data_IF_231512707420
#
_entry.id   IF_231512707420
#
_cell.length_a   1.000
_cell.length_b   1.000
_cell.length_c   1.000
_cell.angle_alpha   90.00
_cell.angle_beta   90.00
_cell.angle_gamma   90.00
#
_symmetry.space_group_name_H-M   'P 1'
#
loop_
_entity.id
_entity.type
_entity.pdbx_description
1 polymer ?
#
# COMPACT_ATOMS: atom_id res chain seq x y z
N UNK A 1 -6.11 16.97 -14.63
CA UNK A 1 -6.34 16.05 -13.32
C UNK A 1 -5.02 14.92 -14.28
N UNK A 2 -3.56 14.87 -14.31
CA UNK A 2 -2.57 14.42 -14.99
C UNK A 2 -2.71 12.80 -14.69
N UNK A 3 -2.68 12.18 -15.70
CA UNK A 3 -3.12 10.67 -15.88
C UNK A 3 -2.11 9.91 -15.03
N UNK A 4 -2.40 8.21 -14.30
CA UNK A 4 -0.77 8.15 -14.15
C UNK A 4 -0.13 7.44 -14.87
N UNK A 5 -0.82 7.11 -15.69
CA UNK A 5 0.14 6.89 -16.81
C UNK A 5 0.95 7.69 -17.71
N UNK A 6 0.79 9.20 -17.79
CA UNK A 6 1.18 9.56 -18.64
C UNK A 6 2.71 10.55 -17.02
N UNK A 7 2.11 10.31 -16.33
CA UNK A 7 3.24 10.49 -14.70
C UNK A 7 4.57 9.35 -15.37
N UNK A 8 4.19 8.24 -15.65
CA UNK A 8 4.97 7.21 -15.58
C UNK A 8 5.79 6.92 -16.74
N UNK A 9 5.46 7.65 -17.81
CA UNK A 9 6.22 7.49 -19.44
C UNK A 9 7.46 8.01 -19.13
N UNK A 10 7.89 8.66 -18.41
CA UNK A 10 9.48 8.86 -17.95
C UNK A 10 10.51 7.36 -17.67
N UNK A 11 9.69 6.38 -17.09
CA UNK A 11 10.26 4.91 -16.55
C UNK A 11 9.54 4.15 -17.22
N UNK A 12 8.82 4.15 -18.40
CA UNK A 12 8.23 3.39 -18.92
C UNK A 12 8.88 2.03 -19.18
N UNK A 13 9.94 2.58 -19.82
CA UNK A 13 10.96 0.91 -19.99
C UNK A 13 11.40 0.35 -18.73
N UNK A 14 11.83 0.92 -17.91
CA UNK A 14 11.98 0.30 -16.39
C UNK A 14 11.02 -0.64 -16.03
N UNK A 15 10.00 -0.06 -16.09
CA UNK A 15 8.14 -0.25 -15.67
C UNK A 15 8.45 -2.06 -16.49
N UNK A 16 8.51 -1.96 -18.00
CA UNK A 16 8.08 -3.33 -18.62
C UNK A 16 9.81 -4.37 -18.38
N UNK A 17 10.34 -3.66 -17.92
CA UNK A 17 11.76 -4.54 -17.42
C UNK A 17 11.45 -4.97 -16.02
N UNK A 18 11.05 -4.56 -15.36
CA UNK A 18 10.21 -4.90 -13.94
C UNK A 18 9.19 -6.45 -14.21
N UNK A 19 8.48 -5.97 -14.92
CA UNK A 19 7.34 -6.79 -15.28
C UNK A 19 7.37 -7.72 -16.35
N UNK A 20 8.64 -8.13 -17.08
CA UNK A 20 9.55 -9.29 -17.46
C UNK A 20 10.28 -9.96 -16.57
N UNK A 21 11.07 -9.45 -15.77
CA UNK A 21 11.49 -10.13 -14.60
C UNK A 21 10.34 -11.13 -13.62
N UNK A 22 9.16 -10.34 -13.18
CA UNK A 22 7.95 -10.69 -12.59
C UNK A 22 7.73 -12.21 -13.04
N UNK A 23 7.37 -11.99 -14.95
CA UNK A 23 7.05 -13.20 -15.70
C UNK A 23 8.11 -14.45 -15.17
N UNK A 24 9.39 -13.97 -15.60
CA UNK A 24 10.28 -14.61 -15.23
C UNK A 24 10.87 -15.53 -14.04
N UNK A 25 10.44 -14.86 -12.74
CA UNK A 25 10.74 -15.31 -11.49
C UNK A 25 9.09 -15.78 -10.98
N UNK A 26 8.33 -15.50 -11.62
CA UNK A 26 6.61 -17.01 -11.16
C UNK A 26 6.96 -17.93 -11.56
N UNK A 27 7.71 -18.35 -12.33
CA UNK A 27 8.20 -19.68 -13.09
C UNK A 27 8.26 -20.44 -12.11
N UNK A 28 7.46 -21.75 -12.23
CA UNK A 28 7.67 -22.84 -11.33
C UNK A 28 6.75 -24.43 -12.26
N UNK A 29 7.79 -25.26 -11.15
CA UNK A 29 7.02 -26.64 -12.38
C UNK A 29 5.80 -26.76 -11.98
N UNK A 30 5.13 -26.37 -10.55
CA UNK A 30 4.05 -26.71 -9.79
C UNK A 30 2.68 -25.75 -10.51
N UNK A 31 2.00 -26.18 -11.53
CA UNK A 31 0.89 -25.87 -12.58
C UNK A 31 -0.21 -24.84 -11.29
N UNK A 32 -0.25 -24.58 -10.23
CA UNK A 32 -1.04 -24.62 -9.71
C UNK A 32 -0.49 -23.23 -9.22
N UNK A 33 0.94 -22.89 -8.83
CA UNK A 33 1.50 -22.19 -8.57
C UNK A 33 1.43 -21.43 -9.68
N UNK A 34 1.72 -21.41 -10.88
CA UNK A 34 1.69 -20.83 -11.79
C UNK A 34 0.21 -20.22 -12.80
N UNK A 35 -0.93 -21.04 -11.70
CA UNK A 35 -2.13 -20.61 -12.23
C UNK A 35 -2.54 -19.43 -11.61
N UNK A 36 -2.31 -19.67 -10.00
CA UNK A 36 -2.85 -18.10 -8.95
C UNK A 36 -1.75 -17.17 -9.14
N UNK A 37 -0.68 -17.41 -9.44
CA UNK A 37 0.22 -16.45 -9.20
C UNK A 37 0.38 -15.65 -10.72
N UNK A 38 -0.18 -16.18 -11.46
CA UNK A 38 -0.70 -14.98 -13.01
C UNK A 38 -1.92 -14.63 -13.15
N UNK A 39 -2.68 -15.11 -12.29
CA UNK A 39 -4.03 -14.81 -11.94
C UNK A 39 -3.76 -13.32 -11.35
N UNK A 40 -3.02 -13.37 -10.44
CA UNK A 40 -3.19 -11.92 -9.31
C UNK A 40 -2.04 -11.03 -9.81
N UNK A 41 -1.11 -11.43 -10.35
CA UNK A 41 -0.62 -10.34 -11.15
C UNK A 41 -1.38 -9.87 -12.57
N UNK A 42 -1.34 -10.65 -13.37
CA UNK A 42 -2.81 -10.15 -14.38
C UNK A 42 -4.09 -9.49 -14.33
N UNK A 43 -4.20 -9.41 -12.89
CA UNK A 43 -5.82 -8.91 -12.50
C UNK A 43 -5.32 -7.21 -12.32
N UNK A 44 -4.51 -7.17 -12.57
CA UNK A 44 -3.47 -5.50 -12.88
C UNK A 44 -2.99 -5.11 -11.77
N UNK A 45 -3.24 -4.03 -12.00
CA UNK A 45 -2.52 -2.26 -10.44
C UNK A 45 -1.74 -1.77 -11.19
N UNK A 46 -1.73 -0.54 -10.51
CA UNK A 46 -0.73 0.75 -10.99
C UNK A 46 0.61 0.61 -10.89
N UNK A 47 1.11 -0.68 -10.17
CA UNK A 47 2.56 -1.29 -9.99
C UNK A 47 3.25 0.23 -9.15
N UNK A 48 2.20 0.74 -8.25
CA UNK A 48 3.43 2.16 -7.76
C UNK A 48 4.34 1.75 -6.76
N UNK A 49 4.52 0.91 -6.04
CA UNK A 49 5.37 0.91 -5.23
C UNK A 49 7.06 0.04 -6.36
N UNK A 50 7.03 -0.63 -7.25
CA UNK A 50 7.54 -0.71 -7.73
C UNK A 50 8.19 0.63 -8.95
N UNK A 51 7.35 1.31 -9.50
CA UNK A 51 7.55 2.63 -9.83
C UNK A 51 8.15 3.70 -8.83
N UNK A 52 8.21 3.45 -7.69
CA UNK A 52 8.72 4.30 -6.20
C UNK A 52 9.90 4.01 -6.59
N UNK A 53 10.31 2.90 -6.60
CA UNK A 53 11.92 2.04 -6.27
C UNK A 53 12.44 2.66 -8.00
N UNK A 54 12.02 2.54 -8.56
CA UNK A 54 13.05 3.13 -10.04
C UNK A 54 12.74 4.89 -9.91
N UNK A 55 11.72 5.53 -9.92
CA UNK A 55 11.87 6.79 -9.44
C UNK A 55 13.01 7.64 -8.34
N UNK A 56 12.84 6.91 -7.28
CA UNK A 56 13.36 7.46 -6.34
C UNK A 56 15.43 7.05 -6.70
N UNK A 57 15.26 6.08 -7.40
CA UNK A 57 16.68 5.69 -8.05
C UNK A 57 17.06 7.11 -8.88
N UNK A 58 16.16 7.58 -9.46
CA UNK A 58 16.82 8.30 -10.35
C UNK A 58 17.18 9.82 -9.85
N UNK A 59 16.19 9.97 -9.09
CA UNK A 59 16.17 10.95 -8.01
C UNK A 59 17.24 11.01 -7.42
N UNK A 60 17.91 9.95 -6.69
CA UNK A 60 19.39 9.84 -5.46
C UNK A 60 20.69 9.69 -6.58
N UNK A 61 20.33 9.01 -7.82
CA UNK A 61 21.59 8.45 -8.13
C UNK A 61 21.81 9.60 -9.78
N UNK A 62 21.57 10.88 -9.79
CA UNK A 62 22.06 11.75 -11.29
C UNK A 62 22.94 11.18 -12.19
N UNK A 63 24.14 10.19 -11.60
CA UNK A 63 24.86 9.90 -12.58
C UNK A 63 24.65 8.32 -13.05
N UNK A 64 24.09 8.64 -14.40
CA UNK A 64 23.92 7.68 -15.59
C UNK A 64 25.00 6.18 -14.95
N UNK A 65 26.52 5.77 -14.76
CA UNK A 65 27.09 5.13 -14.96
C UNK A 65 26.55 4.38 -13.81
N UNK A 66 26.46 4.75 -12.70
CA UNK A 66 25.92 4.23 -11.18
C UNK A 66 24.41 3.72 -11.34
N UNK A 67 23.89 4.46 -12.22
CA UNK A 67 22.60 3.87 -12.30
C UNK A 67 22.57 2.52 -12.72
N UNK A 68 23.08 2.76 -14.29
CA UNK A 68 23.53 1.16 -15.39
C UNK A 68 24.52 0.22 -14.67
N UNK A 69 25.90 0.43 -13.57
CA UNK A 69 25.93 -0.72 -12.30
C UNK A 69 24.95 -0.87 -11.77
N UNK A 70 23.27 -0.72 -11.42
CA UNK A 70 23.15 -1.07 -10.13
C UNK A 70 21.33 -1.10 -11.52
N UNK A 71 21.61 -1.33 -12.25
CA UNK A 71 19.91 -1.20 -12.87
C UNK A 71 19.55 -2.73 -12.84
N UNK A 72 20.13 -3.46 -13.72
CA UNK A 72 19.81 -5.21 -13.06
C UNK A 72 18.95 -5.14 -11.68
N UNK A 73 19.83 -4.80 -10.61
CA UNK A 73 19.32 -4.83 -8.80
C UNK A 73 18.53 -4.56 -9.03
N UNK A 74 17.91 -2.66 -9.18
CA UNK A 74 17.06 -1.95 -9.17
C UNK A 74 15.47 -2.70 -9.44
N UNK A 75 15.59 -3.38 -11.07
CA UNK A 75 14.63 -4.25 -11.23
C UNK A 75 14.40 -5.02 -10.64
N UNK A 76 15.37 -6.09 -10.42
CA UNK A 76 15.12 -7.43 -9.47
C UNK A 76 14.64 -6.96 -8.22
N UNK A 77 15.02 -5.84 -7.44
CA UNK A 77 14.08 -5.22 -6.00
C UNK A 77 12.55 -4.86 -6.31
N UNK A 78 12.84 -3.60 -7.61
CA UNK A 78 11.23 -3.65 -7.63
C UNK A 78 10.54 -4.54 -7.61
N UNK A 79 10.81 -5.78 -8.67
CA UNK A 79 10.08 -7.16 -8.72
C UNK A 79 9.50 -7.80 -7.36
N UNK A 80 10.58 -7.70 -6.43
CA UNK A 80 10.59 -7.85 -5.29
C UNK A 80 9.46 -7.35 -3.64
N UNK A 81 9.63 -6.24 -4.14
CA UNK A 81 8.57 -5.22 -3.35
C UNK A 81 6.84 -5.78 -4.01
N UNK A 82 6.71 -5.70 -5.45
CA UNK A 82 5.97 -6.60 -5.89
C UNK A 82 5.64 -7.83 -5.49
N UNK A 83 6.40 -8.43 -5.51
CA UNK A 83 6.13 -9.87 -4.93
C UNK A 83 5.61 -9.99 -3.18
N UNK A 84 6.40 -8.99 -2.52
CA UNK A 84 5.67 -9.03 -1.17
C UNK A 84 4.12 -8.70 -0.87
N UNK A 85 4.22 -7.22 -1.76
CA UNK A 85 2.75 -6.76 -2.11
C UNK A 85 1.44 -8.02 -2.47
N UNK A 86 1.84 -8.48 -3.64
CA UNK A 86 1.02 -9.09 -3.84
C UNK A 86 0.94 -10.71 -2.84
N UNK A 87 1.92 -11.12 -2.05
CA UNK A 87 1.63 -12.24 -1.36
C UNK A 87 0.92 -11.58 -0.22
N UNK A 88 1.05 -10.23 0.44
CA UNK A 88 -0.02 -9.88 1.44
C UNK A 88 -1.25 -9.39 0.68
N UNK A 89 -1.39 -9.04 -0.77
CA UNK A 89 -2.95 -9.45 -1.26
C UNK A 89 -3.99 -10.63 -0.85
N UNK A 90 -2.88 -11.55 -1.50
CA UNK A 90 -3.78 -13.11 -1.09
C UNK A 90 -3.88 -13.80 0.22
N UNK A 91 -3.08 -13.44 1.28
CA UNK A 91 -3.23 -13.67 2.10
C UNK A 91 -4.32 -12.88 3.14
N UNK A 92 -4.40 -11.35 2.72
CA UNK A 92 -5.38 -10.55 3.02
C UNK A 92 -6.96 -10.84 2.79
N UNK A 93 -7.30 -11.19 1.41
CA UNK A 93 -8.17 -11.91 0.77
C UNK A 93 -8.83 -12.77 1.68
N UNK A 94 -7.74 -14.22 2.15
CA UNK A 94 -8.20 -15.20 2.90
C UNK A 94 -8.51 -14.66 4.34
N UNK A 95 -7.81 -13.81 5.23
CA UNK A 95 -8.58 -13.52 6.55
C UNK A 95 -9.55 -12.62 6.66
N UNK A 96 -9.51 -11.67 5.28
CA UNK A 96 -10.68 -10.80 4.99
C UNK A 96 -11.82 -11.36 4.78
N UNK A 97 -11.88 -12.73 4.24
CA UNK A 97 -12.85 -13.36 3.64
C UNK A 97 -13.37 -12.83 1.98
N UNK A 98 -12.78 -11.89 1.10
CA UNK A 98 -13.16 -11.08 0.53
C UNK A 98 -13.53 -11.63 -1.17
N UNK A 99 -14.60 -11.70 -1.11
CA UNK A 99 -14.88 -11.92 -2.33
C UNK A 99 -14.74 -11.35 -3.84
N UNK A 100 -14.40 -10.15 -3.78
CA UNK A 100 -13.91 -9.16 -4.77
C UNK A 100 -12.75 -8.47 -4.53
N UNK A 101 -12.04 -7.84 -5.99
CA UNK A 101 -10.95 -7.31 -5.80
C UNK A 101 -10.79 -6.32 -7.00
N UNK A 102 -11.13 -4.80 -6.80
CA UNK A 102 -10.96 -4.16 -7.95
C UNK A 102 -12.05 -4.63 -8.94
N UNK A 103 -13.31 -5.31 -8.72
CA UNK A 103 -14.40 -5.73 -9.44
C UNK A 103 -14.35 -7.12 -10.02
N UNK A 104 -13.34 -7.92 -9.63
CA UNK A 104 -12.90 -9.18 -10.20
C UNK A 104 -13.00 -9.99 -8.41
N UNK A 105 -12.96 -11.57 -9.14
CA UNK A 105 -13.43 -12.31 -7.96
C UNK A 105 -11.75 -12.19 -7.78
N UNK A 106 -11.59 -12.53 -6.18
CA UNK A 106 -9.96 -12.72 -5.55
C UNK A 106 -9.60 -14.22 -6.12
N UNK A 107 -8.55 -14.66 -5.72
CA UNK A 107 -8.05 -15.87 -5.82
C UNK A 107 -8.72 -16.64 -5.32
N UNK A 108 -8.72 -16.16 -3.60
CA UNK A 108 -9.11 -17.20 -2.65
C UNK A 108 -10.66 -17.66 -3.06
N UNK A 109 -11.35 -16.59 -3.64
CA UNK A 109 -13.18 -17.19 -4.61
C UNK A 109 -12.97 -17.50 -5.44
N UNK A 110 -11.64 -18.03 -6.60
CA UNK A 110 -11.74 -18.97 -7.40
C UNK A 110 -10.88 -20.39 -6.85
N UNK A 111 -9.79 -20.23 -6.21
CA UNK A 111 -9.28 -21.27 -6.01
C UNK A 111 -9.18 -21.79 -4.52
N UNK A 112 -10.15 -21.02 -3.78
CA UNK A 112 -10.36 -21.55 -2.20
C UNK A 112 -8.74 -20.94 -1.41
N UNK A 113 -8.70 -21.12 0.05
CA UNK A 113 -7.88 -20.62 1.32
C UNK A 113 -6.57 -21.46 1.01
N UNK A 114 -6.22 -22.22 0.93
CA UNK A 114 -5.29 -23.48 0.88
C UNK A 114 -4.27 -22.84 -0.22
N UNK A 115 -4.77 -23.04 -1.94
CA UNK A 115 -4.00 -22.16 -2.49
C UNK A 115 -3.63 -20.65 -3.07
N UNK A 116 -4.51 -20.00 -2.23
CA UNK A 116 -4.55 -18.36 -1.94
C UNK A 116 -3.16 -18.33 -1.13
N UNK A 117 -2.92 -19.18 0.05
CA UNK A 117 -2.13 -18.92 1.52
C UNK A 117 -0.60 -19.61 1.01
N UNK A 118 -1.07 -20.87 0.25
CA UNK A 118 0.32 -21.49 -0.23
C UNK A 118 1.05 -21.02 -1.08
N UNK A 119 0.63 -19.89 -2.00
CA UNK A 119 1.28 -19.29 -3.61
C UNK A 119 1.55 -17.79 -2.86
N UNK A 120 0.90 -17.48 -1.75
CA UNK A 120 1.28 -16.31 -1.32
C UNK A 120 2.86 -16.38 -0.80
N UNK A 121 3.13 -17.51 0.41
CA UNK A 121 3.86 -18.45 1.14
C UNK A 121 5.41 -18.14 0.02
N UNK A 122 5.06 -18.48 -1.18
CA UNK A 122 5.68 -18.97 -2.55
C UNK A 122 6.59 -17.53 -3.13
N UNK A 123 5.25 -16.74 -3.17
CA UNK A 123 5.85 -15.27 -3.62
C UNK A 123 6.71 -15.01 -2.31
N UNK A 124 6.20 -15.01 -1.24
CA UNK A 124 7.12 -14.14 -0.29
C UNK A 124 8.68 -15.44 -0.35
N UNK A 125 8.73 -16.62 -0.32
CA UNK A 125 9.79 -16.92 -0.40
C UNK A 125 10.69 -17.20 -1.98
N UNK A 126 10.11 -16.39 -2.80
CA UNK A 126 10.70 -16.21 -4.10
C UNK A 126 11.49 -14.87 -4.01
N UNK A 127 10.88 -13.60 -2.93
CA UNK A 127 11.28 -12.47 -2.82
C UNK A 127 12.37 -12.70 -1.67
N UNK A 128 12.49 -13.02 -1.25
CA UNK A 128 14.24 -13.92 0.01
C UNK A 128 14.71 -14.25 -1.25
N UNK A 129 14.47 -15.07 -1.93
CA UNK A 129 15.77 -16.27 -2.92
C UNK A 129 16.26 -14.79 -4.02
N UNK A 130 15.64 -13.76 -4.09
CA UNK A 130 15.74 -12.43 -5.46
C UNK A 130 16.62 -12.06 -4.45
N UNK A 131 16.45 -11.68 -3.34
CA UNK A 131 16.91 -10.84 -2.37
C UNK A 131 18.58 -11.32 -1.66
N UNK A 132 18.94 -12.96 -1.60
CA UNK A 132 19.69 -13.27 -1.81
C UNK A 132 20.54 -13.01 -2.96
N UNK A 133 20.16 -13.23 -4.08
CA UNK A 133 21.32 -12.97 -5.43
C UNK A 133 21.42 -11.37 -5.67
N UNK A 134 21.29 -10.35 -4.93
CA UNK A 134 21.53 -9.24 -4.94
C UNK A 134 22.51 -9.26 -4.07
N UNK A 135 22.27 -9.82 -2.61
CA UNK A 135 23.60 -10.00 -2.16
C UNK A 135 24.02 -8.67 -1.43
N UNK A 136 23.24 -7.64 -1.13
CA UNK A 136 23.46 -6.51 -0.37
C UNK A 136 22.71 -6.43 1.21
N UNK A 137 23.59 -6.64 2.26
CA UNK A 137 22.94 -7.15 3.49
C UNK A 137 22.26 -5.26 4.10
N UNK A 138 22.23 -4.09 3.61
CA UNK A 138 21.66 -3.59 4.05
C UNK A 138 20.28 -3.34 3.47
N UNK A 139 20.08 -3.81 1.90
CA UNK A 139 18.67 -4.02 1.37
C UNK A 139 18.14 -5.60 2.32
N UNK A 140 18.92 -6.47 2.94
CA UNK A 140 18.21 -7.73 3.54
C UNK A 140 17.83 -7.04 5.06
N UNK A 141 18.30 -6.24 5.33
CA UNK A 141 17.75 -5.36 7.02
C UNK A 141 16.70 -4.63 6.74
N UNK A 142 16.66 -4.11 5.38
CA UNK A 142 15.01 -3.17 5.27
C UNK A 142 14.33 -3.88 4.76
N UNK A 143 14.43 -5.01 4.28
CA UNK A 143 13.33 -6.22 4.21
C UNK A 143 13.23 -6.97 4.82
N UNK A 144 13.83 -7.46 5.61
CA UNK A 144 13.28 -8.34 6.84
C UNK A 144 12.77 -7.24 7.97
N UNK A 145 13.13 -6.12 8.29
CA UNK A 145 12.56 -5.13 9.19
C UNK A 145 11.28 -4.92 8.36
N UNK A 146 10.66 -4.76 7.29
CA UNK A 146 10.04 -4.34 6.73
C UNK A 146 8.70 -5.52 6.59
N UNK A 147 8.93 -6.65 6.28
CA UNK A 147 7.99 -7.51 6.17
C UNK A 147 8.00 -7.66 7.89
N UNK A 148 8.32 -8.04 8.87
CA UNK A 148 8.27 -8.28 9.99
C UNK A 148 7.17 -7.10 10.66
N UNK A 149 7.53 -5.57 10.03
CA UNK A 149 6.37 -4.66 10.85
C UNK A 149 5.52 -4.90 9.82
N UNK A 150 4.98 -5.64 8.57
CA UNK A 150 3.61 -5.85 8.05
C UNK A 150 2.95 -6.77 8.98
N UNK A 151 4.02 -8.05 9.05
CA UNK A 151 3.17 -8.52 10.00
C UNK A 151 2.72 -8.49 11.18
N UNK A 152 3.35 -7.65 11.79
CA UNK A 152 2.92 -6.81 13.01
C UNK A 152 1.22 -6.35 12.85
N UNK A 153 1.59 -5.41 11.74
CA UNK A 153 0.33 -4.30 11.58
C UNK A 153 -0.78 -5.14 10.79
N UNK A 154 -0.84 -6.69 10.42
CA UNK A 154 -1.77 -7.27 9.85
C UNK A 154 -2.43 -7.81 11.61
N UNK A 155 -1.63 -8.32 12.08
CA UNK A 155 -2.20 -8.55 13.63
C UNK A 155 -2.47 -7.59 14.30
N UNK A 156 -2.20 -6.24 14.18
CA UNK A 156 -2.67 -5.31 15.13
C UNK A 156 -4.07 -4.80 14.73
N UNK A 157 -4.36 -4.93 13.25
CA UNK A 157 -5.67 -4.39 12.53
C UNK A 157 -6.37 -5.64 12.92
N UNK A 158 -6.44 -7.41 12.85
CA UNK A 158 -6.93 -8.28 13.37
C UNK A 158 -7.21 -7.90 14.89
N UNK A 159 -6.52 -7.51 15.68
CA UNK A 159 -6.60 -7.08 17.15
C UNK A 159 -7.46 -5.98 17.20
N UNK A 160 -7.72 -5.36 16.13
CA UNK A 160 -8.35 -3.77 16.84
C UNK A 160 -9.93 -3.77 15.94
N UNK A 161 -10.26 -5.30 15.29
CA UNK A 161 -11.73 -5.01 14.09
C UNK A 161 -12.45 -6.02 15.57
N UNK A 162 -13.78 -4.75 15.24
CA UNK A 162 -14.78 -4.95 16.05
C UNK A 162 -14.40 -4.06 17.46
N UNK A 163 -13.13 -3.35 17.59
CA UNK A 163 -13.15 -2.84 18.37
C UNK A 163 -13.79 -1.23 18.86
N UNK A 164 -14.88 -0.66 19.58
CA UNK A 164 -15.57 0.71 19.74
C UNK A 164 -14.45 1.45 20.11
N UNK A 165 -13.37 1.05 20.86
CA UNK A 165 -12.97 2.17 21.48
C UNK A 165 -10.92 2.38 20.97
N UNK A 166 -11.04 2.17 20.25
CA UNK A 166 -10.19 2.35 18.78
C UNK A 166 -9.88 4.00 19.08
N UNK A 167 -8.30 4.25 19.14
CA UNK A 167 -8.11 6.04 19.00
C UNK A 167 -7.61 6.41 17.15
N UNK A 168 -6.98 7.00 17.32
CA UNK A 168 -6.91 7.92 16.43
C UNK A 168 -4.79 7.59 16.09
N UNK A 169 -4.37 7.36 17.20
CA UNK A 169 -3.34 6.72 17.06
C UNK A 169 -3.03 5.25 17.20
N UNK A 170 -3.64 4.23 17.81
CA UNK A 170 -4.07 3.14 17.31
C UNK A 170 -3.73 2.75 15.51
N UNK A 171 -5.06 3.76 15.01
CA UNK A 171 -5.24 3.56 14.02
C UNK A 171 -4.53 4.07 12.76
N UNK A 172 -3.34 4.80 12.86
CA UNK A 172 -2.11 5.48 12.46
C UNK A 172 -1.00 4.46 12.68
N UNK A 173 -0.97 3.67 13.95
CA UNK A 173 0.32 2.71 13.56
C UNK A 173 -0.57 1.65 13.09
N UNK A 174 -1.33 1.35 12.64
CA UNK A 174 -1.70 0.08 11.78
C UNK A 174 -1.72 0.33 10.33
N UNK A 175 -2.02 1.41 10.03
CA UNK A 175 -1.85 1.51 8.37
C UNK A 175 -0.39 2.15 8.16
N UNK A 176 0.51 2.71 9.12
CA UNK A 176 2.11 2.67 9.39
C UNK A 176 2.95 1.63 8.86
N UNK A 177 2.18 0.70 9.42
CA UNK A 177 2.93 -0.81 9.55
C UNK A 177 2.27 -1.59 7.93
N UNK A 178 0.98 -1.58 8.41
CA UNK A 178 0.41 -2.58 7.49
C UNK A 178 0.86 -2.04 5.91
N UNK A 179 0.54 -0.80 5.72
CA UNK A 179 0.83 -0.06 4.17
C UNK A 179 1.74 0.83 3.82
N UNK A 180 2.18 1.82 4.82
CA UNK A 180 3.53 2.39 4.66
C UNK A 180 4.73 1.78 5.04
N UNK A 181 4.72 0.91 5.50
CA UNK A 181 6.33 0.55 5.34
C UNK A 181 6.11 -0.34 4.18
N UNK A 182 5.43 -0.74 3.24
CA UNK A 182 6.57 -1.30 2.03
C UNK A 182 6.69 -0.13 1.29
N UNK A 183 5.97 1.04 1.44
CA UNK A 183 6.56 2.14 0.72
C UNK A 183 7.77 2.93 1.22
N UNK A 184 7.97 2.98 2.59
CA UNK A 184 9.27 3.45 2.79
C UNK A 184 10.34 2.42 2.62
N UNK A 185 10.03 1.08 2.34
CA UNK A 185 11.34 0.02 1.98
C UNK A 185 11.02 -0.04 0.38
N UNK A 186 10.34 0.59 -0.42
CA UNK A 186 10.54 0.71 -1.75
C UNK A 186 11.32 1.96 -2.14
N UNK A 187 11.33 3.53 -1.06
CA UNK A 187 12.37 4.75 -1.19
C UNK A 187 13.50 4.11 -0.57
N UNK A 188 13.68 3.18 0.58
CA UNK A 188 14.73 3.25 1.03
C UNK A 188 16.04 2.21 0.40
N UNK A 189 15.60 1.41 -0.54
CA UNK A 189 16.22 0.47 -1.32
C UNK A 189 17.42 0.96 -2.31
N UNK A 190 16.79 1.91 -2.87
CA UNK A 190 17.64 3.02 -4.18
C UNK A 190 18.92 3.72 -3.19
N UNK A 191 18.72 3.94 -2.25
CA UNK A 191 19.32 4.38 -1.66
C UNK A 191 20.68 3.53 -0.79
N UNK A 192 20.21 2.47 -0.45
CA UNK A 192 21.13 1.57 0.64
C UNK A 192 21.56 0.93 -0.50
N UNK A 193 21.25 0.71 -1.91
CA UNK A 193 21.84 0.02 -3.01
C UNK A 193 23.05 0.49 -3.95
N UNK A 194 23.01 1.89 -3.87
CA UNK A 194 23.97 3.21 -4.32
C UNK A 194 24.77 3.41 -3.07
N UNK A 195 24.99 2.46 -1.84
CA UNK A 195 25.58 2.64 -0.45
C UNK A 195 26.33 4.32 0.13
N UNK A 196 24.57 5.10 0.09
CA UNK A 196 24.95 6.48 0.10
C UNK A 196 24.74 6.50 1.75
N UNK A 197 24.81 7.77 2.45
CA UNK A 197 24.71 7.98 3.76
C UNK A 197 23.74 7.22 4.98
N UNK A 198 23.19 7.15 5.26
CA UNK A 198 22.00 6.77 6.22
C UNK A 198 21.00 7.63 6.39
N UNK A 199 21.71 8.90 6.59
CA UNK A 199 20.82 10.53 6.04
C UNK A 199 20.07 9.84 5.11
N UNK A 200 20.55 9.96 3.99
CA UNK A 200 19.80 9.80 2.62
C UNK A 200 18.70 8.60 2.73
N UNK A 201 19.59 7.65 3.01
CA UNK A 201 17.98 6.84 3.10
C UNK A 201 16.98 6.47 3.92
N UNK A 202 17.28 7.51 5.18
CA UNK A 202 16.19 7.66 6.02
C UNK A 202 15.21 8.80 5.37
N UNK A 203 15.90 9.85 4.59
CA UNK A 203 14.87 10.65 4.39
C UNK A 203 14.43 10.28 3.02
N UNK A 204 14.64 8.87 2.22
CA UNK A 204 14.09 8.15 1.16
C UNK A 204 13.18 7.84 1.78
N UNK A 205 13.20 6.95 2.71
CA UNK A 205 12.10 5.86 3.67
C UNK A 205 11.07 6.90 4.07
N UNK A 206 11.41 8.02 4.53
CA UNK A 206 10.40 8.83 5.43
C UNK A 206 9.88 9.42 4.03
N UNK A 207 10.20 9.99 3.29
CA UNK A 207 9.35 10.32 1.56
C UNK A 207 8.03 8.81 1.49
N UNK A 208 8.67 7.76 1.53
CA UNK A 208 7.85 6.56 1.55
C UNK A 208 6.79 6.43 2.60
N UNK A 209 7.53 6.81 3.60
CA UNK A 209 6.39 6.10 4.78
C UNK A 209 5.12 7.44 4.93
N UNK A 210 5.38 8.59 4.59
CA UNK A 210 4.45 9.42 4.66
C UNK A 210 3.11 9.72 3.48
N UNK A 211 3.83 9.19 2.03
CA UNK A 211 3.21 8.94 0.87
C UNK A 211 2.30 8.05 1.05
N UNK A 212 2.77 6.80 1.61
CA UNK A 212 1.99 5.47 1.91
C UNK A 212 0.65 5.52 3.00
N UNK A 213 1.67 6.72 4.09
CA UNK A 213 0.34 6.98 5.72
C UNK A 213 -1.14 7.54 4.52
N UNK A 214 -0.66 8.79 3.60
CA UNK A 214 -1.63 9.70 2.56
C UNK A 214 -2.13 8.49 1.79
N UNK A 215 -1.67 7.87 1.29
CA UNK A 215 -2.04 6.65 0.10
C UNK A 215 -3.55 6.24 1.25
N UNK A 216 -3.35 5.13 2.18
CA UNK A 216 -4.19 4.72 3.21
C UNK A 216 -5.53 5.54 3.65
N UNK A 217 -5.16 6.42 4.08
CA UNK A 217 -6.07 7.87 4.35
C UNK A 217 -6.72 8.46 3.34
N UNK A 218 -6.09 8.61 2.09
CA UNK A 218 -7.29 8.68 1.05
C UNK A 218 -8.29 7.75 0.85
N UNK A 219 -7.51 5.72 1.16
CA UNK A 219 -8.31 5.10 0.15
C UNK A 219 -9.18 4.89 1.58
N UNK A 220 -9.11 5.53 2.86
CA UNK A 220 -10.42 5.00 3.72
C UNK A 220 -11.44 6.02 3.49
N UNK A 221 -11.20 7.08 2.80
CA UNK A 221 -12.04 8.47 2.61
C UNK A 221 -12.98 7.83 1.60
N UNK A 222 -12.27 7.51 0.34
CA UNK A 222 -12.84 6.55 -0.66
C UNK A 222 -14.08 5.42 -0.49
N UNK A 223 -13.70 4.90 0.25
CA UNK A 223 -14.52 3.78 1.12
C UNK A 223 -15.72 4.13 1.77
N UNK A 224 -15.94 5.66 1.79
CA UNK A 224 -17.29 6.49 2.21
C UNK A 224 -17.87 7.33 0.80
N UNK A 225 -16.95 7.72 0.26
CA UNK A 225 -17.49 8.90 -0.57
C UNK A 225 -17.73 8.56 -1.92
N UNK A 226 -16.82 7.58 -2.59
CA UNK A 226 -16.91 6.85 -3.92
C UNK A 226 -18.26 6.42 -4.74
N UNK A 227 -18.02 6.06 -5.56
CA UNK A 227 -19.38 5.42 -6.22
C UNK A 227 -19.15 3.73 -6.08
N UNK A 228 -20.18 2.72 -6.26
CA UNK A 228 -19.77 1.65 -6.36
C UNK A 228 -18.69 0.76 -7.60
N UNK A 229 -19.48 1.70 -8.61
CA UNK A 229 -18.50 1.37 -9.71
C UNK A 229 -17.15 1.85 -10.08
N UNK A 230 -17.00 3.26 -9.06
CA UNK A 230 -15.50 3.08 -9.24
C UNK A 230 -14.45 2.95 -7.64
N UNK A 231 -15.07 2.58 -7.08
CA UNK A 231 -14.61 1.51 -5.66
C UNK A 231 -14.28 -0.08 -6.18
N UNK A 232 -15.16 -0.41 -6.91
CA UNK A 232 -15.33 -1.67 -7.25
C UNK A 232 -16.00 -2.91 -5.97
N UNK A 233 -16.60 -1.90 -5.04
CA UNK A 233 -17.18 -2.48 -3.75
C UNK A 233 -18.44 -1.49 -3.44
N UNK A 234 -19.10 -2.33 -2.12
CA UNK A 234 -20.12 -1.48 -1.59
C UNK A 234 -19.40 -0.39 -0.74
N UNK A 235 -19.99 0.97 -0.67
CA UNK A 235 -19.32 1.93 0.45
C UNK A 235 -19.59 1.19 1.84
N UNK A 236 -18.73 1.84 2.48
CA UNK A 236 -18.32 1.10 3.60
C UNK A 236 -17.96 -0.03 3.75
N UNK A 237 -17.38 -0.53 2.89
CA UNK A 237 -16.74 -2.08 3.34
C UNK A 237 -16.14 -2.50 4.36
N UNK A 238 -14.96 -1.37 4.59
CA UNK A 238 -14.40 -1.46 5.75
C UNK A 238 -15.26 -1.67 7.08
N UNK A 239 -16.03 -0.87 7.24
CA UNK A 239 -16.91 -0.81 8.69
C UNK A 239 -17.79 -2.44 8.47
N UNK A 240 -18.16 -3.31 7.18
CA UNK A 240 -18.70 -3.95 7.36
C UNK A 240 -17.93 -4.90 7.26
N UNK A 241 -16.60 -5.29 6.91
CA UNK A 241 -15.45 -5.54 7.72
C UNK A 241 -14.96 -5.95 9.13
N UNK A 242 -15.20 -4.38 10.10
CA UNK A 242 -15.06 -4.39 11.32
C UNK A 242 -14.03 -3.74 11.79
N UNK A 243 -14.00 -3.15 10.17
CA UNK A 243 -12.28 -2.32 10.25
C UNK A 243 -12.38 -0.85 10.71
N UNK A 244 -12.21 -0.53 11.85
CA UNK A 244 -11.94 0.87 12.29
C UNK A 244 -11.34 2.01 11.97
N UNK A 245 -12.20 2.39 10.49
CA UNK A 245 -11.25 3.84 9.56
C UNK A 245 -11.38 5.22 10.23
N UNK A 246 -10.31 5.82 10.33
CA UNK A 246 -10.59 7.08 10.77
C UNK A 246 -11.74 8.49 10.51
N UNK A 247 -12.18 8.36 9.40
CA UNK A 247 -13.47 9.04 9.54
C UNK A 247 -14.81 8.24 10.43
N UNK A 248 -14.84 7.04 10.98
CA UNK A 248 -15.40 6.16 11.86
C UNK A 248 -15.08 6.88 13.10
N UNK A 249 -13.70 6.78 13.74
CA UNK A 249 -12.91 7.32 14.62
C UNK A 249 -13.51 8.53 15.22
N UNK A 250 -13.62 9.46 13.99
CA UNK A 250 -13.71 10.68 14.27
C UNK A 250 -15.14 10.81 14.71
N UNK A 251 -16.16 10.51 14.15
CA UNK A 251 -17.34 10.36 14.30
C UNK A 251 -17.48 9.71 15.33
N UNK A 252 -17.16 8.75 16.21
CA UNK A 252 -17.30 8.28 17.62
C UNK A 252 -16.68 9.39 18.81
N UNK A 253 -15.79 9.84 17.94
CA UNK A 253 -14.58 10.78 19.25
C UNK A 253 -15.19 12.58 19.38
N UNK A 254 -16.43 12.32 18.05
CA UNK A 254 -16.94 14.05 18.15
C UNK A 254 -18.74 14.08 18.83
N UNK A 255 -19.03 12.61 18.46
CA UNK A 255 -20.57 12.55 19.08
C UNK A 255 -20.84 12.73 20.12
N UNK A 256 -22.22 12.84 20.01
CA UNK A 256 -22.48 13.10 21.98
C UNK A 256 -22.81 11.66 21.98
N UNK A 257 -22.85 11.59 23.44
CA UNK A 257 -22.46 10.22 24.30
C UNK A 257 -23.96 9.20 23.86
N UNK A 258 -25.04 9.87 23.97
CA UNK A 258 -26.28 9.15 23.28
C UNK A 258 -25.94 8.58 21.52
N UNK A 259 -25.09 9.13 21.12
CA UNK A 259 -24.78 8.53 19.32
C UNK A 259 -23.79 7.96 19.67
N UNK A 260 -22.50 8.16 20.32
CA UNK A 260 -21.47 7.24 20.65
C UNK A 260 -21.77 5.91 21.05
N UNK A 261 -22.55 5.59 21.91
CA UNK A 261 -23.09 4.46 22.39
C UNK A 261 -23.53 3.75 21.64
N UNK A 262 -24.66 4.33 20.50
CA UNK A 262 -25.05 3.52 19.94
C UNK A 262 -24.38 3.42 18.23
N UNK A 263 -23.33 3.67 18.29
CA UNK A 263 -22.43 3.46 17.22
C UNK A 263 -21.52 2.37 17.58
N UNK A 264 -21.01 2.46 18.92
CA UNK A 264 -19.91 1.25 19.44
C UNK A 264 -20.86 0.02 19.70
N UNK A 265 -22.07 0.15 19.81
CA UNK A 265 -23.35 -0.95 19.74
C UNK A 265 -23.35 -1.65 18.43
N UNK A 266 -23.25 -0.65 17.53
CA UNK A 266 -23.64 -1.13 16.44
C UNK A 266 -21.83 -2.08 15.90
N UNK A 267 -20.93 -1.26 16.29
CA UNK A 267 -19.52 -1.78 15.53
C UNK A 267 -19.58 -3.34 16.58
N UNK A 268 -20.39 -3.45 17.52
CA UNK A 268 -19.81 -4.71 18.01
C UNK A 268 -20.67 -5.92 17.30
N UNK A 269 -22.38 -5.80 16.80
CA UNK A 269 -22.99 -6.47 16.92
C UNK A 269 -23.75 -5.48 15.48
N UNK A 270 -22.89 -5.71 14.13
CA UNK A 270 -22.94 -5.33 13.06
C UNK A 270 -24.84 -5.70 12.44
N UNK A 271 -24.99 -4.96 12.20
CA UNK A 271 -27.04 -5.13 10.95
C UNK A 271 -26.58 -4.10 9.80
N UNK A 272 -26.86 -4.53 8.63
CA UNK A 272 -26.88 -3.92 7.64
C UNK A 272 -27.60 -2.26 7.36
N UNK A 273 -28.87 -2.52 8.48
CA UNK A 273 -29.50 -1.25 8.37
C UNK A 273 -28.63 -0.30 9.31
N UNK A 274 -28.16 -0.48 10.39
CA UNK A 274 -27.16 0.07 11.27
C UNK A 274 -25.91 0.42 10.87
N UNK A 275 -24.89 -0.26 9.70
CA UNK A 275 -24.54 -0.11 9.21
C UNK A 275 -24.43 1.45 8.22
N UNK A 276 -25.57 1.23 7.27
CA UNK A 276 -26.31 2.40 6.20
C UNK A 276 -26.15 3.74 7.23
N UNK A 277 -26.82 3.93 8.33
CA UNK A 277 -26.90 4.70 9.22
C UNK A 277 -25.58 5.32 9.48
N UNK A 278 -24.73 4.53 9.63
CA UNK A 278 -23.42 5.23 10.54
C UNK A 278 -22.56 5.78 8.74
N UNK A 279 -22.64 4.83 8.01
CA UNK A 279 -22.23 5.82 6.91
C UNK A 279 -22.42 6.98 6.61
N UNK A 280 -24.30 7.44 6.44
CA UNK A 280 -24.50 8.83 6.11
C UNK A 280 -24.44 9.68 7.68
N UNK A 281 -23.98 9.22 9.11
CA UNK A 281 -23.70 10.18 9.89
C UNK A 281 -22.10 10.04 9.41
N UNK A 282 -21.37 9.59 9.07
CA UNK A 282 -19.84 9.66 8.43
C UNK A 282 -19.92 11.13 7.18
N UNK A 283 -20.74 11.20 6.29
CA UNK A 283 -20.98 11.85 5.39
C UNK A 283 -21.38 12.82 6.13
N UNK A 284 -22.52 13.03 6.68
CA UNK A 284 -23.08 14.58 7.17
C UNK A 284 -22.17 15.47 8.26
N UNK A 285 -20.80 14.46 9.05
CA UNK A 285 -19.74 15.14 9.82
C UNK A 285 -18.71 15.68 9.02
N UNK A 286 -17.96 16.37 10.16
CA UNK A 286 -16.17 16.97 9.50
C UNK A 286 -15.52 15.34 9.57
N UNK A 287 -15.93 14.16 8.97
CA UNK A 287 -14.90 13.23 9.83
C UNK A 287 -13.99 12.91 8.10
N UNK A 288 -14.76 12.87 6.87
CA UNK A 288 -14.47 12.98 5.84
C UNK A 288 -13.26 14.41 5.47
N UNK A 289 -13.61 15.31 5.61
CA UNK A 289 -12.47 16.58 6.30
C UNK A 289 -11.89 16.35 6.67
N UNK A 290 -11.74 16.12 8.05
CA UNK A 290 -10.81 16.09 8.89
C UNK A 290 -9.78 14.75 8.35
N UNK A 291 -10.15 13.44 8.24
CA UNK A 291 -9.04 12.44 7.11
C UNK A 291 -8.18 13.61 5.90
N UNK A 292 -9.25 13.94 5.14
CA UNK A 292 -8.41 14.47 4.09
C UNK A 292 -7.95 15.70 4.04
N UNK A 293 -7.50 16.38 5.07
CA UNK A 293 -6.47 17.26 6.19
C UNK A 293 -5.51 16.90 6.65
N UNK A 294 -5.61 15.22 6.98
CA UNK A 294 -4.44 14.91 7.80
C UNK A 294 -3.66 14.05 6.37
N UNK A 295 -4.14 13.51 5.84
CA UNK A 295 -3.79 13.17 4.16
C UNK A 295 -2.99 14.74 3.71
N UNK A 296 -2.95 15.18 3.60
CA UNK A 296 -2.73 16.24 3.19
C UNK A 296 -1.55 17.06 3.92
N UNK A 297 -1.21 16.75 5.14
CA UNK A 297 -0.31 17.10 6.03
C UNK A 297 0.36 15.87 5.69
N UNK A 298 0.14 14.80 5.70
CA UNK A 298 1.39 13.55 5.12
C UNK A 298 1.71 14.04 3.99
N UNK A 299 1.25 14.84 2.96
CA UNK A 299 1.42 15.00 1.63
C UNK A 299 2.81 15.79 1.65
N UNK A 300 2.43 16.91 2.53
CA UNK A 300 2.84 17.91 2.41
C UNK A 300 4.49 17.74 3.49
N UNK A 301 4.51 16.80 4.62
CA UNK A 301 5.31 16.28 5.23
C UNK A 301 6.73 15.32 4.37
N UNK A 302 5.65 14.40 3.22
CA UNK A 302 6.40 13.91 2.14
C UNK A 302 7.22 14.62 1.25
N UNK A 303 6.44 15.78 0.85
CA UNK A 303 7.85 16.60 -0.12
C UNK A 303 8.31 17.58 0.45
N UNK A 304 8.76 17.68 2.27
CA UNK A 304 9.93 18.66 3.07
C UNK A 304 10.95 17.25 2.74
N UNK A 305 10.55 16.01 2.76
CA UNK A 305 11.27 15.09 3.03
C UNK A 305 12.50 14.72 1.25
N UNK A 306 11.52 15.60 0.44
CA UNK A 306 12.54 15.46 -0.87
C UNK A 306 13.38 16.89 -1.14
N UNK A 307 12.95 17.80 0.29
CA UNK A 307 13.79 19.32 -0.26
C UNK A 307 15.31 19.10 -0.67
N UNK A 308 16.51 18.31 0.13
CA UNK A 308 17.74 18.25 -0.09
C UNK A 308 18.05 17.20 -1.53
N UNK A 309 17.28 16.89 -2.17
CA UNK A 309 17.17 15.75 -3.31
C UNK A 309 17.28 16.80 -4.47
N UNK A 310 18.50 17.29 -5.56
CA UNK A 310 18.35 17.52 -6.51
C UNK A 310 17.19 17.87 -7.46
N UNK A 311 16.92 19.00 -7.69
CA UNK A 311 16.07 19.35 -9.16
C UNK A 311 16.17 18.23 -9.84
N UNK A 312 15.11 17.55 -10.29
CA UNK A 312 14.97 16.64 -11.43
C UNK A 312 13.58 16.66 -12.48
N UNK A 313 13.26 15.72 -13.23
CA UNK A 313 11.95 15.46 -13.60
C UNK A 313 11.56 14.53 -12.81
N UNK A 314 11.82 13.48 -12.42
CA UNK A 314 11.70 12.34 -11.67
C UNK A 314 11.47 12.88 -9.92
N UNK A 315 12.12 13.86 -9.79
CA UNK A 315 11.30 14.42 -7.99
C UNK A 315 10.92 15.22 -8.67
N UNK A 316 10.03 15.69 -9.36
CA UNK A 316 8.58 16.42 -9.85
C UNK A 316 7.52 15.56 -9.68
N UNK A 317 7.75 14.01 -10.68
CA UNK A 317 6.64 13.07 -11.01
C UNK A 317 6.36 12.52 -9.62
N UNK A 318 7.96 12.43 -8.31
CA UNK A 318 7.02 12.00 -6.70
C UNK A 318 6.47 13.21 -6.34
N UNK A 319 6.53 14.46 -6.46
CA UNK A 319 5.71 15.26 -6.33
C UNK A 319 4.29 15.39 -6.70
N UNK A 320 4.45 15.01 -8.05
CA UNK A 320 3.21 15.21 -8.77
C UNK A 320 2.32 13.67 -8.12
N UNK A 321 2.42 12.56 -7.63
CA UNK A 321 1.95 11.44 -7.12
C UNK A 321 1.55 12.24 -5.98
N UNK A 322 1.78 12.99 -5.42
CA UNK A 322 1.19 13.17 -4.17
C UNK A 322 -0.27 13.91 -4.41
N UNK A 323 0.17 14.81 -5.90
CA UNK A 323 -1.18 15.13 -6.24
C UNK A 323 -2.09 14.58 -6.25
N UNK A 324 -1.90 13.47 -7.12
CA UNK A 324 -2.37 12.17 -7.74
C UNK A 324 -2.77 11.46 -6.58
N UNK A 325 -2.49 11.05 -5.83
CA UNK A 325 -2.91 10.19 -4.49
C UNK A 325 -3.87 10.91 -3.99
N UNK A 326 -4.01 12.26 -3.63
CA UNK A 326 -5.36 13.29 -3.11
C UNK A 326 -6.08 13.26 -3.90
N UNK A 327 -5.97 13.24 -5.32
CA UNK A 327 -7.29 13.40 -6.51
C UNK A 327 -7.55 11.98 -6.66
N UNK A 328 -6.95 10.85 -6.78
CA UNK A 328 -7.63 9.94 -7.00
C UNK A 328 -9.05 9.45 -6.74
N UNK A 329 -9.73 8.62 -7.58
CA UNK A 329 -11.37 7.85 -7.37
C UNK A 329 -10.91 6.52 -7.25
N UNK A 330 -10.03 5.95 -7.55
CA UNK A 330 -9.82 4.44 -7.79
C UNK A 330 -8.32 4.16 -7.47
#
# INVERSE_FOLDING_TARGET
MVEYTELMQPIENELEDVSKEIKKQLKSEVVLVNQVANYIIDSGGKRLRPALVLLMSRVICQDNKILEKHYLHLVKMACVIEFIHTATLLHDDVVDESGLRRSKETAFSLFGSAPSVLVGDFLYSRAFQIMVDVNNKKIMEIMANATNTIAEGEVLQLMNCNDPDIDENRYLKVIRYKTAKLFQASCEIPAALSNLEEKTICAAGSFGMHLGTAFQLTDDVLDYVGTESEIGKKLGDDLREGKPTLPLIRVVSTSDHHTKEKIKNTIKNPSEADLEKIVLLIKRSDAIEYTKKLALKECFLAKNCLENFKSSIHKKILIDLLDFVMERRT
#
